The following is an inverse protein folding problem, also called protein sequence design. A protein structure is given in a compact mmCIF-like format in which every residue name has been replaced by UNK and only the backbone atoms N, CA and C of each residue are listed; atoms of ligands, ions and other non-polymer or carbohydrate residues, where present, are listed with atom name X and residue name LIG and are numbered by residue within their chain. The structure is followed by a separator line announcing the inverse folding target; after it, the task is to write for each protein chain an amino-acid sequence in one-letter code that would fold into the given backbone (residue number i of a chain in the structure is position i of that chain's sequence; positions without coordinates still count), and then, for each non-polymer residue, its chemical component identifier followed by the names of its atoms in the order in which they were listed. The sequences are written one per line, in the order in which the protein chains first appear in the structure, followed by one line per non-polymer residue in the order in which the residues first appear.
data_IF_345222999676
#
_entry.id   IF_345222999676
#
_cell.length_a   1.000
_cell.length_b   1.000
_cell.length_c   1.000
_cell.angle_alpha   90.00
_cell.angle_beta   90.00
_cell.angle_gamma   90.00
#
_symmetry.space_group_name_H-M   'P 1'
#
loop_
_entity.id
_entity.type
_entity.pdbx_description
1 polymer ?
#
# COMPACT_ATOMS: atom_id res chain seq x y z
N UNK A 1 -1.26 -12.14 -14.77
CA UNK A 1 -0.75 -10.96 -16.23
C UNK A 1 0.47 -10.90 -15.50
N UNK A 2 1.26 -10.58 -16.26
CA UNK A 2 2.80 -10.07 -15.45
C UNK A 2 2.49 -8.61 -14.47
N UNK A 3 3.44 -8.61 -13.06
CA UNK A 3 3.03 -7.23 -11.85
C UNK A 3 3.58 -6.07 -13.03
N UNK A 4 2.21 -5.44 -12.96
CA UNK A 4 2.61 -3.62 -13.05
C UNK A 4 3.23 -3.34 -11.93
N UNK A 5 4.56 -2.18 -12.52
CA UNK A 5 5.51 -0.95 -11.47
C UNK A 5 4.86 0.25 -11.71
N UNK A 6 4.38 0.69 -10.69
CA UNK A 6 3.85 2.56 -10.60
C UNK A 6 4.86 2.98 -9.93
N UNK A 7 5.78 3.85 -10.19
CA UNK A 7 7.56 4.21 -9.04
C UNK A 7 6.69 5.29 -8.95
N UNK A 8 5.61 6.37 -9.16
CA UNK A 8 5.34 7.39 -8.79
C UNK A 8 3.76 7.64 -8.28
N UNK A 9 3.61 6.27 -7.56
CA UNK A 9 2.37 6.72 -6.91
C UNK A 9 2.45 7.73 -5.54
N UNK A 10 1.29 7.74 -5.04
CA UNK A 10 1.51 8.87 -4.07
C UNK A 10 0.29 8.60 -2.60
N UNK A 11 0.37 8.03 -1.62
CA UNK A 11 -0.28 7.72 -0.34
C UNK A 11 -0.66 8.81 0.36
N UNK A 12 -1.77 8.75 1.11
CA UNK A 12 -2.38 8.94 2.14
C UNK A 12 -2.31 8.50 3.57
N UNK A 13 -2.22 8.54 4.50
CA UNK A 13 -2.27 8.23 6.07
C UNK A 13 -3.34 8.53 6.54
N UNK A 14 -4.00 8.36 6.65
CA UNK A 14 -5.70 8.47 7.89
C UNK A 14 -5.28 7.60 8.99
N UNK A 15 -5.51 8.50 10.02
CA UNK A 15 -5.16 7.91 11.07
C UNK A 15 -6.39 8.75 11.98
N UNK A 16 -7.46 8.40 11.56
CA UNK A 16 -8.81 8.76 12.34
C UNK A 16 -8.94 10.84 12.14
N UNK A 17 -8.19 11.35 13.03
CA UNK A 17 -8.57 12.91 13.13
C UNK A 17 -7.22 13.16 12.75
N UNK A 18 -5.98 12.69 12.33
CA UNK A 18 -4.80 13.06 11.88
C UNK A 18 -4.91 12.68 10.37
N UNK A 19 -4.64 13.24 8.90
CA UNK A 19 -4.55 12.92 7.83
C UNK A 19 -3.14 13.27 7.06
N UNK A 20 -2.51 12.74 6.60
CA UNK A 20 -1.01 13.09 6.05
C UNK A 20 -1.02 12.52 4.43
N UNK A 21 -1.15 13.56 3.71
CA UNK A 21 -1.05 13.39 2.40
C UNK A 21 -0.11 13.36 1.86
N UNK A 22 -0.32 13.18 -0.09
CA UNK A 22 0.43 12.35 -0.68
C UNK A 22 2.24 11.99 -0.15
N UNK A 23 1.61 11.16 0.53
CA UNK A 23 3.52 10.38 0.77
C UNK A 23 3.53 9.51 -0.82
N UNK A 24 5.30 10.00 -1.26
CA UNK A 24 5.30 9.21 -2.33
C UNK A 24 5.91 7.66 -1.87
N UNK A 25 5.08 6.91 -2.65
CA UNK A 25 5.04 5.35 -2.68
C UNK A 25 5.49 4.93 -4.15
N UNK A 26 5.68 3.51 -4.24
CA UNK A 26 6.12 2.39 -5.10
C UNK A 26 4.96 1.42 -5.07
N UNK A 27 4.46 1.09 -5.98
CA UNK A 27 3.23 0.13 -5.95
C UNK A 27 3.41 -1.01 -7.10
N UNK A 28 4.35 -2.10 -6.66
CA UNK A 28 4.05 -2.99 -8.01
C UNK A 28 2.49 -4.09 -7.56
N UNK A 29 1.85 -4.52 -8.38
CA UNK A 29 0.94 -4.90 -8.56
C UNK A 29 0.43 -5.93 -9.65
N UNK A 30 -0.10 -7.17 -9.41
CA UNK A 30 -0.34 -8.01 -10.25
C UNK A 30 -2.05 -8.75 -9.85
N UNK A 31 -2.33 -9.72 -10.50
CA UNK A 31 -3.43 -10.23 -10.01
C UNK A 31 -3.40 -11.22 -8.77
N UNK A 32 -2.41 -11.72 -8.45
CA UNK A 32 -2.32 -12.45 -7.24
C UNK A 32 -0.95 -11.73 -5.90
N UNK A 33 -0.31 -10.93 -6.53
CA UNK A 33 0.61 -10.27 -6.08
C UNK A 33 0.65 -8.56 -5.98
N UNK A 34 1.11 -7.91 -4.53
CA UNK A 34 0.89 -6.98 -4.29
C UNK A 34 2.27 -6.64 -3.13
N UNK A 35 3.22 -5.41 -3.66
CA UNK A 35 4.57 -4.84 -3.25
C UNK A 35 3.79 -3.71 -2.98
N UNK A 36 4.09 -2.88 -1.77
CA UNK A 36 4.24 -1.40 -1.21
C UNK A 36 5.29 -0.79 -0.62
N UNK A 37 5.93 0.10 -1.13
CA UNK A 37 7.48 0.42 -1.08
C UNK A 37 7.29 2.28 -0.31
N UNK A 38 7.57 2.41 0.67
CA UNK A 38 7.34 3.69 1.01
C UNK A 38 8.91 4.30 2.27
N UNK A 39 8.80 5.62 1.84
CA UNK A 39 10.27 5.76 2.89
C UNK A 39 9.78 6.70 4.24
N UNK A 40 9.59 6.39 5.01
CA UNK A 40 9.48 6.63 6.57
C UNK A 40 10.62 7.57 7.44
N UNK A 41 11.09 8.57 7.82
CA UNK A 41 12.01 9.13 8.37
C UNK A 41 13.61 8.74 8.55
N UNK A 42 13.59 8.13 6.73
CA UNK A 42 15.29 7.83 6.33
C UNK A 42 14.69 6.01 6.28
N UNK A 43 13.85 5.38 6.65
CA UNK A 43 13.57 4.06 6.58
C UNK A 43 12.92 3.66 5.60
N UNK A 44 13.73 2.46 5.08
CA UNK A 44 12.24 1.73 3.89
C UNK A 44 11.76 1.25 4.40
N UNK A 45 10.29 1.23 3.85
CA UNK A 45 8.99 -0.15 4.84
C UNK A 45 8.63 -0.34 3.18
N UNK A 46 8.76 -1.98 3.33
CA UNK A 46 8.36 -2.62 2.30
C UNK A 46 7.09 -3.71 3.32
N UNK A 47 6.15 -3.74 2.26
CA UNK A 47 5.03 -4.32 2.40
C UNK A 47 4.75 -5.22 1.40
N UNK A 48 4.42 -6.55 1.62
CA UNK A 48 3.97 -7.70 0.15
C UNK A 48 2.90 -8.39 0.79
N UNK A 49 2.18 -8.64 -0.11
CA UNK A 49 0.91 -9.20 0.27
C UNK A 49 0.42 -10.60 -1.37
N UNK A 50 -1.02 -10.77 -0.78
CA UNK A 50 -0.98 -11.81 -2.00
C UNK A 50 -2.70 -11.85 -1.67
N UNK A 51 -3.34 -11.63 -3.48
CA UNK A 51 -4.79 -11.42 -3.71
C UNK A 51 -5.64 -12.96 -3.50
N UNK A 52 -6.20 -12.44 -2.96
CA UNK A 52 -7.71 -13.51 -2.91
C UNK A 52 -8.28 -13.71 -3.87
N UNK A 53 -9.01 -12.87 -4.37
CA UNK A 53 -9.88 -12.54 -5.31
C UNK A 53 -9.44 -11.39 -7.00
N UNK A 54 -8.05 -11.25 -6.84
CA UNK A 54 -7.59 -9.97 -7.48
C UNK A 54 -8.04 -8.89 -7.43
N UNK A 55 -8.66 -8.67 -6.24
CA UNK A 55 -9.05 -7.03 -5.80
C UNK A 55 -8.84 -6.99 -4.56
N UNK A 56 -9.01 -7.75 -3.49
CA UNK A 56 -8.50 -7.20 -2.33
C UNK A 56 -7.19 -8.11 -2.10
N UNK A 57 -6.33 -7.87 -1.38
CA UNK A 57 -4.55 -8.08 -0.98
C UNK A 57 -4.57 -7.88 0.70
N UNK A 58 -4.33 -9.12 1.15
CA UNK A 58 -3.72 -8.93 2.72
C UNK A 58 -2.02 -8.77 2.60
N UNK A 59 -1.71 -8.18 2.77
CA UNK A 59 -0.29 -7.36 3.08
C UNK A 59 0.53 -7.55 4.56
N UNK A 60 1.44 -7.79 4.37
CA UNK A 60 2.38 -8.26 5.79
C UNK A 60 4.00 -7.43 5.53
N UNK A 61 4.17 -6.36 6.43
CA UNK A 61 5.52 -5.73 6.57
C UNK A 61 6.74 -6.57 6.76
N UNK A 62 7.26 -6.51 5.12
CA UNK A 62 8.77 -7.66 5.31
C UNK A 62 9.61 -7.53 6.51
N UNK A 63 9.88 -6.46 7.22
CA UNK A 63 10.89 -6.35 8.29
C UNK A 63 9.39 -6.78 9.56
N UNK A 64 8.54 -6.81 9.45
CA UNK A 64 7.98 -7.00 11.43
C UNK A 64 6.35 -7.55 10.38
N UNK A 65 6.07 -8.74 10.76
CA UNK A 65 5.16 -9.85 10.89
C UNK A 65 3.33 -9.46 11.16
N UNK A 66 4.21 -8.37 12.30
CA UNK A 66 2.90 -8.17 13.50
C UNK A 66 1.96 -6.67 12.91
N UNK A 67 2.66 -6.34 11.68
CA UNK A 67 1.97 -5.11 11.07
C UNK A 67 1.49 -5.86 9.48
N UNK A 68 0.10 -5.56 9.67
CA UNK A 68 -0.41 -6.35 8.64
C UNK A 68 -1.21 -4.74 7.87
N UNK A 69 -1.92 -4.94 6.59
CA UNK A 69 -2.96 -3.87 5.75
C UNK A 69 -3.59 -5.06 5.21
N UNK A 70 -4.90 -4.50 4.72
CA UNK A 70 -5.77 -5.24 3.93
C UNK A 70 -5.69 -4.09 2.82
N UNK A 71 -5.61 -4.26 1.52
CA UNK A 71 -5.85 -2.83 0.30
C UNK A 71 -6.99 -3.44 -0.44
N UNK A 72 -7.84 -2.94 -0.71
CA UNK A 72 -9.06 -3.22 -1.99
C UNK A 72 -8.65 -2.38 -3.02
N UNK A 73 -8.13 -2.74 -4.38
CA UNK A 73 -8.35 -2.07 -5.75
C UNK A 73 -9.50 -1.64 -5.75
N UNK A 74 -10.38 -0.43 -5.46
CA UNK A 74 -11.27 0.45 -5.78
C UNK A 74 -11.94 1.23 -6.93
N UNK A 75 -10.09 1.15 -7.64
CA UNK A 75 -10.29 1.28 -9.54
C UNK A 75 -9.03 0.60 -10.07
N UNK A 76 -8.82 1.18 -11.12
CA UNK A 76 -7.76 0.84 -11.96
C UNK A 76 -6.78 1.51 -11.48
N UNK A 77 -6.71 2.88 -10.88
CA UNK A 77 -5.23 3.57 -10.29
C UNK A 77 -5.77 3.70 -8.76
N UNK A 78 -5.90 2.65 -8.33
CA UNK A 78 -6.32 3.27 -6.68
C UNK A 78 -6.51 1.77 -5.77
N UNK A 79 -5.84 1.98 -4.85
CA UNK A 79 -5.75 0.74 -3.57
C UNK A 79 -6.21 1.83 -2.45
N UNK A 80 -7.19 0.96 -1.15
CA UNK A 80 -7.72 1.53 -0.47
C UNK A 80 -7.84 0.37 1.06
N UNK A 81 -7.28 0.89 2.12
CA UNK A 81 -8.10 0.09 3.07
C UNK A 81 -7.23 -0.27 4.60
N UNK A 82 -7.37 -0.54 5.42
CA UNK A 82 -6.78 -0.88 6.67
C UNK A 82 -5.53 -1.34 7.07
N UNK A 83 -4.75 -0.47 7.47
CA UNK A 83 -3.71 -1.08 8.10
C UNK A 83 -3.69 -1.19 9.74
N UNK A 84 -2.12 -1.87 10.18
CA UNK A 84 -2.08 -1.85 11.66
C UNK A 84 -0.16 -2.07 11.45
N UNK A 85 0.26 -1.03 12.54
CA UNK A 85 1.41 -0.89 12.47
C UNK A 85 1.72 -0.43 13.36
N UNK A 86 2.48 -1.21 14.17
CA UNK A 86 3.13 -0.52 15.90
C UNK A 86 2.62 -0.31 16.53
N UNK A 87 1.56 -1.37 16.48
CA UNK A 87 0.05 -1.24 17.67
C UNK A 87 -1.15 0.06 17.20
N UNK A 88 -0.74 0.61 16.59
CA UNK A 88 -1.87 2.07 15.62
C UNK A 88 -2.08 1.39 13.75
N UNK A 89 -3.48 1.91 14.14
CA UNK A 89 -4.40 1.11 13.19
C UNK A 89 -4.85 2.60 12.24
N UNK A 90 -4.31 2.41 10.98
CA UNK A 90 -4.67 3.64 10.32
C UNK A 90 -5.88 3.20 8.81
N UNK A 91 -5.65 4.20 7.70
CA UNK A 91 -6.16 3.44 6.33
C UNK A 91 -5.24 4.28 5.45
N UNK A 92 -5.26 3.35 4.41
CA UNK A 92 -4.15 3.84 3.35
C UNK A 92 -5.10 4.35 2.17
N UNK A 93 -5.05 5.55 1.54
CA UNK A 93 -5.02 5.37 0.23
C UNK A 93 -4.80 5.73 -0.81
N UNK A 94 -4.08 4.77 -2.25
CA UNK A 94 -2.95 4.68 -2.37
C UNK A 94 -3.64 5.16 -4.29
N UNK A 95 -2.32 6.00 -4.70
CA UNK A 95 -3.10 6.63 -5.98
C UNK A 95 -1.89 6.16 -6.57
N UNK A 96 -2.46 5.32 -8.07
CA UNK A 96 -1.09 4.76 -9.09
C UNK A 96 -0.84 5.67 -10.26
N UNK A 97 0.27 5.89 -9.88
CA UNK A 97 0.58 6.70 -11.32
C UNK A 97 1.85 6.32 -11.57
N UNK A 98 1.62 5.88 -13.20
CA UNK A 98 2.77 5.15 -14.27
C UNK A 98 3.29 6.99 -14.33
N UNK A 99 5.10 6.52 -14.79
CA UNK A 99 5.25 7.70 -16.13
C UNK A 99 4.58 8.03 -16.97
N UNK A 100 4.40 9.76 -17.28
CA UNK A 100 3.91 10.21 -17.76
C UNK A 100 3.98 9.68 -19.41
#
# INVERSE_FOLDING_TARGET
MPMKSYLHSTMDWNLGSDRTDNHPCQVRVGDAELVVSYTHLGDRHLWKGTSQDGKTYEVLHVGNPADEARLIRTSDSTLEGPWIEAGRTGNWLIDLEDEP
#
